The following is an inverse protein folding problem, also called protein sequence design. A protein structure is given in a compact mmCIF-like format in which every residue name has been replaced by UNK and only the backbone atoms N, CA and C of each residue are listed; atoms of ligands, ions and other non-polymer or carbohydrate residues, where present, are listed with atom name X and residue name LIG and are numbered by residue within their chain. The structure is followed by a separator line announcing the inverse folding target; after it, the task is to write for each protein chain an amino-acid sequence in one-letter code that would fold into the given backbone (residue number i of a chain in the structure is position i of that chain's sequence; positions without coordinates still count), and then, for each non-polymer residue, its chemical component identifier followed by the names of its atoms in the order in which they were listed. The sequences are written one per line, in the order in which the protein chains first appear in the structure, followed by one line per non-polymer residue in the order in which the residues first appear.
data_IF_832534904034
#
_entry.id   IF_832534904034
#
_cell.length_a   1.000
_cell.length_b   1.000
_cell.length_c   1.000
_cell.angle_alpha   90.00
_cell.angle_beta   90.00
_cell.angle_gamma   90.00
#
_symmetry.space_group_name_H-M   'P 1'
#
loop_
_entity.id
_entity.type
_entity.pdbx_description
1 polymer ?
#
# COMPACT_ATOMS: atom_id res chain seq x y z
N UNK A 1 10.01 12.47 -5.46
CA UNK A 1 10.68 12.38 -7.00
C UNK A 1 9.91 12.76 -8.18
N UNK A 2 10.48 13.41 -9.44
CA UNK A 2 9.95 13.51 -10.56
C UNK A 2 10.24 12.35 -11.23
N UNK A 3 8.75 11.73 -11.81
CA UNK A 3 9.54 11.13 -13.48
C UNK A 3 8.00 11.08 -13.96
N UNK A 4 8.64 11.59 -15.30
CA UNK A 4 7.60 11.70 -16.03
C UNK A 4 6.19 13.15 -16.24
N UNK A 5 6.58 14.23 -15.21
CA UNK A 5 5.84 15.16 -15.41
C UNK A 5 4.79 15.25 -14.07
N UNK A 6 5.04 14.03 -13.47
CA UNK A 6 3.91 13.59 -12.14
C UNK A 6 4.76 14.04 -10.84
N UNK A 7 3.81 15.16 -10.07
CA UNK A 7 4.92 15.19 -9.02
C UNK A 7 3.91 14.26 -7.76
N UNK A 8 5.24 13.52 -6.94
CA UNK A 8 5.28 12.55 -6.17
C UNK A 8 5.19 13.10 -4.74
N UNK A 9 3.92 13.34 -3.99
CA UNK A 9 4.05 13.54 -2.56
C UNK A 9 4.15 12.28 -1.75
N UNK A 10 5.39 12.19 -1.65
CA UNK A 10 5.82 10.64 -1.11
C UNK A 10 5.77 10.66 0.35
N UNK A 11 5.13 10.19 1.20
CA UNK A 11 4.94 10.19 2.89
C UNK A 11 5.43 8.85 3.46
N UNK A 12 6.97 8.69 3.96
CA UNK A 12 7.38 7.45 4.95
C UNK A 12 6.55 7.60 5.92
N UNK A 13 5.40 7.10 5.94
CA UNK A 13 5.19 6.92 7.61
C UNK A 13 5.44 5.60 8.05
N UNK A 14 6.67 5.71 8.90
CA UNK A 14 6.84 4.84 9.36
C UNK A 14 5.89 3.72 10.40
N UNK A 15 5.57 2.40 10.56
CA UNK A 15 4.70 1.71 11.14
C UNK A 15 4.61 1.66 12.55
N UNK A 16 5.54 2.87 13.02
CA UNK A 16 5.36 2.68 14.98
C UNK A 16 4.32 3.71 15.36
N UNK A 17 3.68 3.09 16.32
CA UNK A 17 2.65 3.65 16.50
C UNK A 17 2.86 5.34 17.18
N UNK A 18 3.61 5.82 17.15
CA UNK A 18 3.59 7.63 17.24
C UNK A 18 3.61 7.51 16.26
N UNK A 19 3.97 7.81 15.06
CA UNK A 19 3.65 8.70 14.17
C UNK A 19 2.55 8.50 13.28
N UNK A 20 1.40 7.58 13.73
CA UNK A 20 0.61 6.89 12.97
C UNK A 20 -0.19 8.34 13.53
N UNK A 21 -0.55 9.00 14.19
CA UNK A 21 -1.70 10.32 15.08
C UNK A 21 -1.42 11.20 13.37
N UNK A 22 -0.44 11.34 12.84
CA UNK A 22 -0.24 12.31 11.99
C UNK A 22 -0.64 11.79 10.22
N UNK A 23 -0.66 10.38 9.89
CA UNK A 23 -1.75 9.92 8.57
C UNK A 23 -2.58 10.80 7.99
N UNK A 24 -3.49 11.04 8.84
CA UNK A 24 -4.69 11.43 8.29
C UNK A 24 -4.47 12.80 7.82
N UNK A 25 -3.08 13.45 7.85
CA UNK A 25 -3.07 14.86 7.46
C UNK A 25 -2.28 14.89 6.40
N UNK A 26 -1.65 13.71 5.99
CA UNK A 26 -0.71 13.75 4.87
C UNK A 26 -1.64 12.88 3.47
N UNK A 27 -1.96 11.85 3.84
CA UNK A 27 -3.60 11.40 3.34
C UNK A 27 -4.73 11.72 2.70
N UNK A 28 -5.24 13.02 3.50
CA UNK A 28 -6.42 13.58 2.98
C UNK A 28 -6.64 14.74 1.76
N UNK A 29 -5.54 14.35 0.79
CA UNK A 29 -5.86 15.16 -0.54
C UNK A 29 -5.23 13.63 -1.63
N UNK A 30 -4.65 12.61 -1.30
CA UNK A 30 -4.14 12.16 -2.17
C UNK A 30 -4.83 10.96 -2.82
N UNK A 31 -4.44 11.06 -4.49
CA UNK A 31 -5.31 10.83 -5.26
C UNK A 31 -4.87 8.87 -5.13
N UNK A 32 -3.72 8.45 -4.89
CA UNK A 32 -3.45 7.13 -4.40
C UNK A 32 -2.75 6.61 -3.18
N UNK A 33 -3.08 6.05 -2.76
CA UNK A 33 -2.46 5.03 -1.34
C UNK A 33 -1.37 4.34 -1.87
N UNK A 34 -0.10 4.03 -1.57
CA UNK A 34 0.74 3.07 -1.69
C UNK A 34 0.90 2.51 -0.36
N UNK A 35 0.64 1.28 -0.27
CA UNK A 35 0.83 0.86 0.96
C UNK A 35 0.89 -0.73 1.22
N UNK A 36 2.89 -0.05 1.57
CA UNK A 36 3.68 -1.31 1.88
C UNK A 36 3.86 -2.62 2.78
N UNK A 37 3.61 -4.07 2.37
CA UNK A 37 3.75 -5.07 3.37
C UNK A 37 4.76 -5.59 3.16
N UNK A 38 5.35 -5.93 4.05
CA UNK A 38 6.67 -7.30 4.30
C UNK A 38 5.81 -8.48 4.84
N UNK A 39 6.00 -9.20 2.97
CA UNK A 39 5.66 -10.89 3.24
C UNK A 39 6.48 -11.90 3.35
N UNK A 40 7.36 -11.23 3.75
CA UNK A 40 8.50 -12.51 4.34
C UNK A 40 7.84 -12.60 6.26
N UNK A 41 7.31 -11.73 6.42
CA UNK A 41 7.09 -11.88 7.76
C UNK A 41 5.24 -12.04 8.04
N UNK A 42 4.72 -13.10 8.20
CA UNK A 42 3.91 -13.25 8.24
C UNK A 42 2.88 -12.95 9.70
N UNK A 43 3.91 -13.09 10.84
CA UNK A 43 3.69 -12.61 12.00
C UNK A 43 3.11 -10.61 11.80
N UNK A 44 3.50 -9.94 11.01
CA UNK A 44 3.04 -8.54 11.16
C UNK A 44 2.12 -8.45 9.92
N UNK A 45 1.76 -9.58 9.56
CA UNK A 45 0.23 -9.41 8.57
C UNK A 45 -0.85 -9.23 9.28
N UNK A 46 -1.24 -9.99 10.51
CA UNK A 46 -2.43 -9.16 11.49
C UNK A 46 -2.20 -7.45 11.55
N UNK A 47 -1.10 -6.98 11.82
CA UNK A 47 -0.83 -5.93 12.06
C UNK A 47 -1.06 -4.85 11.16
N UNK A 48 -0.23 -4.92 9.85
CA UNK A 48 -0.52 -4.57 8.34
C UNK A 48 -1.93 -3.95 8.07
N UNK A 49 -2.58 -5.36 8.50
CA UNK A 49 -4.26 -5.47 8.21
C UNK A 49 -4.56 -4.79 8.94
N UNK A 50 -4.40 -4.31 10.47
CA UNK A 50 -5.11 -3.95 11.55
C UNK A 50 -4.74 -2.24 10.90
N UNK A 51 -3.65 -1.66 10.56
CA UNK A 51 -3.27 -0.16 10.14
C UNK A 51 -3.82 -0.07 9.01
N UNK A 52 -4.14 -1.31 8.22
CA UNK A 52 -4.60 -0.62 6.39
C UNK A 52 -6.10 -0.41 7.13
N UNK A 53 -6.94 -1.44 7.76
CA UNK A 53 -8.38 -1.12 8.27
C UNK A 53 -8.42 0.45 9.10
N UNK A 54 -7.69 0.43 9.63
CA UNK A 54 -7.67 1.79 10.17
C UNK A 54 -7.71 3.30 9.59
N UNK A 55 -6.80 3.11 8.33
CA UNK A 55 -6.59 4.14 7.45
C UNK A 55 -7.59 4.56 6.78
N UNK A 56 -8.71 3.32 6.25
CA UNK A 56 -9.64 3.32 5.66
C UNK A 56 -10.86 3.97 6.25
N UNK A 57 -11.25 3.58 7.39
CA UNK A 57 -12.04 4.63 8.74
C UNK A 57 -12.04 5.87 7.97
N UNK A 58 -10.82 6.69 7.53
CA UNK A 58 -11.28 8.11 7.32
C UNK A 58 -12.23 8.38 6.31
N UNK A 59 -12.93 9.24 6.53
CA UNK A 59 -13.88 9.40 5.31
C UNK A 59 -13.48 9.91 4.06
N UNK A 60 -12.28 11.09 4.39
CA UNK A 60 -11.80 12.02 3.99
C UNK A 60 -10.91 10.56 2.63
N UNK A 61 -10.63 9.28 3.07
CA UNK A 61 -10.03 8.13 2.04
C UNK A 61 -10.88 7.52 1.00
N UNK A 62 -12.20 8.03 1.40
CA UNK A 62 -13.14 6.87 0.79
C UNK A 62 -13.33 7.29 -0.76
N UNK A 63 -12.84 6.24 -1.58
CA UNK A 63 -12.93 6.14 -2.98
C UNK A 63 -11.39 6.31 -3.37
N UNK A 64 -10.56 6.37 -2.47
CA UNK A 64 -8.98 6.57 -2.87
C UNK A 64 -8.82 5.49 -3.37
N UNK A 65 -7.87 5.23 -4.38
CA UNK A 65 -7.72 3.58 -4.96
C UNK A 65 -6.26 3.52 -3.72
N UNK A 66 -6.20 2.27 -3.65
CA UNK A 66 -4.75 1.70 -3.19
C UNK A 66 -4.06 0.63 -3.52
N UNK A 67 -2.69 0.71 -3.36
CA UNK A 67 -1.63 -0.06 -4.15
C UNK A 67 -1.45 -0.54 -2.73
N UNK A 68 -1.44 -2.01 -3.36
CA UNK A 68 -0.74 -3.12 -1.93
C UNK A 68 0.63 -3.39 -2.75
N UNK A 69 1.65 -3.07 -1.88
CA UNK A 69 2.99 -3.36 -2.49
C UNK A 69 3.41 -4.65 -1.25
N UNK A 70 3.26 -5.59 -2.08
CA UNK A 70 3.25 -7.19 -1.40
C UNK A 70 5.24 -7.23 -1.57
N UNK A 71 6.52 -6.52 -0.26
CA UNK A 71 7.25 -6.52 -0.92
C UNK A 71 8.28 -7.96 -0.15
N UNK A 72 9.17 -8.14 -0.62
CA UNK A 72 10.00 -9.64 -0.24
C UNK A 72 9.35 -10.09 -0.71
N UNK A 73 9.17 -10.06 -2.15
CA UNK A 73 8.80 -11.17 -2.73
C UNK A 73 10.03 -12.39 -3.38
N UNK A 74 11.37 -11.86 -3.28
CA UNK A 74 12.43 -12.97 -3.07
C UNK A 74 12.67 -13.35 -2.09
N UNK A 75 12.39 -13.40 -1.14
CA UNK A 75 12.28 -14.04 -0.04
C UNK A 75 10.79 -15.58 0.32
N UNK A 76 9.35 -14.95 -0.18
CA UNK A 76 8.52 -15.81 0.03
C UNK A 76 7.91 -15.81 -1.69
N UNK A 77 8.79 -16.62 -2.46
CA UNK A 77 7.97 -15.89 -3.71
C UNK A 77 6.82 -17.51 -4.38
N UNK A 78 6.61 -18.20 -3.27
CA UNK A 78 5.67 -18.95 -3.25
C UNK A 78 3.93 -18.15 -3.08
N UNK A 79 4.13 -17.54 -2.32
CA UNK A 79 2.90 -16.63 -1.83
C UNK A 79 1.64 -16.31 -3.22
N UNK A 80 0.67 -16.55 -2.73
CA UNK A 80 -0.11 -16.43 -4.08
C UNK A 80 -1.08 -15.32 -3.28
N UNK A 81 -1.44 -14.64 -4.43
CA UNK A 81 -2.51 -13.19 -4.18
C UNK A 81 -3.79 -13.65 -3.24
N UNK A 82 -4.00 -14.46 -3.63
CA UNK A 82 -5.31 -15.00 -2.97
C UNK A 82 -5.24 -14.95 -1.21
N UNK A 83 -3.88 -15.42 -0.85
CA UNK A 83 -3.66 -15.92 0.67
C UNK A 83 -3.43 -14.42 1.03
N UNK A 84 -3.03 -13.57 0.58
CA UNK A 84 -2.81 -12.19 0.72
C UNK A 84 -4.01 -10.99 1.05
N UNK A 85 -4.78 -11.61 -0.24
CA UNK A 85 -6.38 -10.90 -0.19
C UNK A 85 -7.01 -11.16 1.09
N UNK A 86 -6.67 -12.45 1.71
CA UNK A 86 -7.57 -13.12 2.86
C UNK A 86 -6.70 -12.72 4.33
N UNK A 87 -5.12 -12.52 3.89
CA UNK A 87 -4.43 -11.77 5.80
C UNK A 87 -4.85 -10.74 5.83
N UNK A 88 -5.01 -9.51 4.21
CA UNK A 88 -5.00 -8.74 4.56
C UNK A 88 -6.75 -8.22 4.85
N UNK A 89 -7.66 -8.80 4.61
CA UNK A 89 -8.91 -8.66 4.75
C UNK A 89 -9.60 -7.87 3.35
N UNK A 90 -8.99 -8.19 2.39
CA UNK A 90 -9.10 -6.73 1.58
C UNK A 90 -10.63 -7.62 0.38
N UNK A 91 -11.22 -8.97 1.00
CA UNK A 91 -12.67 -8.38 0.34
C UNK A 91 -13.68 -7.83 0.85
N UNK A 92 -13.50 -7.19 2.31
CA UNK A 92 -14.37 -6.54 2.73
C UNK A 92 -14.13 -5.14 2.78
N UNK A 93 -12.98 -4.92 1.86
CA UNK A 93 -13.01 -3.12 1.97
C UNK A 93 -13.39 -2.93 -0.07
N UNK A 94 -14.62 -2.53 0.34
CA UNK A 94 -15.59 -2.23 -0.59
C UNK A 94 -15.92 -0.86 -0.96
N UNK A 95 -15.84 0.20 -0.22
CA UNK A 95 -15.55 1.66 -0.84
C UNK A 95 -14.24 1.80 -1.61
N UNK A 96 -13.08 1.52 -1.57
CA UNK A 96 -11.54 2.13 -2.22
C UNK A 96 -11.86 0.78 -2.92
N UNK A 97 -11.37 1.20 -4.32
CA UNK A 97 -10.43 0.08 -5.23
C UNK A 97 -9.21 -0.08 -4.76
N UNK A 98 -8.98 -1.23 -5.01
CA UNK A 98 -7.20 -2.05 -4.21
C UNK A 98 -6.97 -2.57 -5.45
N UNK A 99 -5.59 -2.60 -5.32
CA UNK A 99 -4.70 -3.49 -6.48
C UNK A 99 -3.45 -4.08 -5.73
N UNK A 100 -3.34 -5.24 -5.65
CA UNK A 100 -2.10 -5.86 -5.18
C UNK A 100 -0.85 -5.73 -6.50
N UNK A 101 0.11 -5.59 -6.03
CA UNK A 101 1.70 -5.75 -6.64
C UNK A 101 3.13 -6.22 -5.68
N UNK A 102 3.04 -7.76 -6.01
CA UNK A 102 3.60 -7.98 -5.34
C UNK A 102 5.59 -7.49 -6.08
N UNK A 103 6.12 -7.02 -5.54
CA UNK A 103 7.40 -6.18 -5.32
C UNK A 103 8.86 -6.78 -4.74
N UNK A 104 9.81 -6.71 -5.42
CA UNK A 104 11.01 -6.99 -4.26
C UNK A 104 11.56 -5.61 -4.65
N UNK A 105 11.88 -4.64 -3.29
CA UNK A 105 12.93 -3.57 -3.13
C UNK A 105 14.26 -3.76 -3.52
N UNK A 106 14.68 -4.92 -2.95
CA UNK A 106 15.88 -5.42 -3.33
C UNK A 106 16.17 -5.62 -4.56
N UNK A 107 15.66 -5.98 -5.65
CA UNK A 107 16.00 -6.39 -7.16
C UNK A 107 15.56 -5.71 -7.79
N UNK A 108 14.58 -4.73 -7.42
CA UNK A 108 13.88 -3.54 -8.38
C UNK A 108 12.57 -4.17 -8.88
N UNK A 109 12.26 -6.11 -8.85
CA UNK A 109 11.15 -6.47 -9.07
C UNK A 109 10.30 -5.63 -9.04
N UNK A 110 9.22 -5.34 -10.64
CA UNK A 110 7.61 -4.98 -10.31
C UNK A 110 7.85 -3.20 -10.05
N UNK A 111 8.93 -2.91 -9.44
CA UNK A 111 8.66 -1.27 -9.22
C UNK A 111 8.32 -0.05 -10.23
N UNK A 112 8.72 -0.79 -11.51
CA UNK A 112 8.68 0.25 -12.87
C UNK A 112 6.99 -0.14 -12.91
N UNK A 113 6.29 -1.30 -12.78
CA UNK A 113 4.93 -1.55 -12.90
C UNK A 113 4.26 -0.94 -11.28
N UNK A 114 5.04 -0.67 -10.59
CA UNK A 114 4.10 0.24 -9.09
C UNK A 114 4.30 1.66 -9.59
N UNK A 115 5.65 1.84 -10.05
CA UNK A 115 5.52 3.68 -10.84
C UNK A 115 4.38 3.95 -11.63
N UNK A 116 4.47 2.83 -13.17
CA UNK A 116 3.24 3.21 -13.51
C UNK A 116 2.01 2.78 -13.52
N UNK A 117 1.66 2.49 -12.28
CA UNK A 117 0.14 2.05 -11.93
C UNK A 117 0.20 3.30 -11.17
N UNK A 118 1.02 4.28 -9.91
CA UNK A 118 1.12 5.34 -9.33
C UNK A 118 0.54 6.24 -10.60
N UNK A 119 1.49 6.13 -11.37
CA UNK A 119 1.36 7.49 -12.84
C UNK A 119 0.02 7.64 -13.10
N UNK A 120 -0.87 6.48 -13.40
CA UNK A 120 -2.38 6.51 -13.91
C UNK A 120 -3.46 7.19 -12.82
N UNK A 121 -3.03 7.14 -11.40
CA UNK A 121 -4.03 7.92 -10.95
C UNK A 121 -3.70 9.28 -10.41
N UNK A 122 -2.10 9.78 -10.77
CA UNK A 122 -2.05 11.05 -10.17
C UNK A 122 -1.99 12.05 -11.46
N UNK A 123 -3.26 12.40 -11.04
CA UNK A 123 -3.84 14.07 -12.00
C UNK A 123 -2.66 15.34 -11.68
#
# INVERSE_FOLDING_TARGET
MQKGGVQFKMWDMGGQKEFRKEWPRYTKDADIIAFVVDIADPFRLPIARKELHCLLEDRHLKGTPILILANKIDLNPEIKESDLIKDLNLDYVTDNPWIVLPISSKYGNNIDQAIQILSKYAH
#
